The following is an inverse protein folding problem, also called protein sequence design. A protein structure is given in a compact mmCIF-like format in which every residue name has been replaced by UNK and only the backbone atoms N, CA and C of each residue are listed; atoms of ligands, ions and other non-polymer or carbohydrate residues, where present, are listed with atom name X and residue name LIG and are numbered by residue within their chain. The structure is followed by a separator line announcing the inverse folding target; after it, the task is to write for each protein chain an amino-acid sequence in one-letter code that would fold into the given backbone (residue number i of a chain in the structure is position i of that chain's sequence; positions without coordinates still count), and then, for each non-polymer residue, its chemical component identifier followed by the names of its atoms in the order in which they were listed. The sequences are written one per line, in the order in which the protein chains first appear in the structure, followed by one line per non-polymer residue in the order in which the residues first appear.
data_IF_028218796875
#
_entry.id   IF_028218796875
#
_cell.length_a   1.000
_cell.length_b   1.000
_cell.length_c   1.000
_cell.angle_alpha   90.00
_cell.angle_beta   90.00
_cell.angle_gamma   90.00
#
_symmetry.space_group_name_H-M   'P 1'
#
loop_
_entity.id
_entity.type
_entity.pdbx_description
1 polymer ?
#
# COMPACT_ATOMS: atom_id res chain seq x y z
N UNK A 1 24.56 10.72 50.23
CA UNK A 1 24.18 10.38 48.56
C UNK A 1 23.01 9.44 48.41
N UNK A 2 21.98 8.36 48.57
CA UNK A 2 21.23 7.68 48.05
C UNK A 2 20.25 8.50 47.24
N UNK A 3 19.87 9.81 47.59
CA UNK A 3 18.55 10.34 47.77
C UNK A 3 19.54 11.28 46.40
N UNK A 4 20.32 11.50 45.79
CA UNK A 4 21.22 12.08 44.70
C UNK A 4 20.59 10.86 43.38
N UNK A 5 21.24 9.93 43.94
CA UNK A 5 21.37 8.50 42.94
C UNK A 5 19.49 8.63 42.38
N UNK A 6 18.94 8.42 43.36
CA UNK A 6 17.40 8.67 42.89
C UNK A 6 16.91 9.48 41.72
N UNK A 7 17.50 11.21 42.11
CA UNK A 7 17.20 12.00 41.27
C UNK A 7 17.84 12.02 39.90
N UNK A 8 18.75 11.61 39.38
CA UNK A 8 19.45 11.31 38.81
C UNK A 8 18.73 10.17 37.57
N UNK A 9 18.46 8.84 38.62
CA UNK A 9 18.23 7.78 37.54
C UNK A 9 16.78 8.55 36.92
N UNK A 10 15.71 9.49 37.79
CA UNK A 10 14.33 9.77 37.43
C UNK A 10 14.46 10.71 35.78
N UNK A 11 15.81 11.43 35.83
CA UNK A 11 16.48 12.50 34.83
C UNK A 11 16.76 11.33 33.58
N UNK A 12 17.35 10.57 33.75
CA UNK A 12 17.63 9.34 32.06
C UNK A 12 16.47 9.00 32.20
N UNK A 13 15.42 8.93 32.40
CA UNK A 13 14.23 8.27 31.99
C UNK A 13 13.13 9.40 31.46
N UNK A 14 13.31 10.12 32.04
CA UNK A 14 12.68 11.73 31.42
C UNK A 14 13.27 11.80 29.82
N UNK A 15 14.68 11.67 29.66
CA UNK A 15 15.55 11.68 27.96
C UNK A 15 15.43 10.24 27.56
N UNK A 16 14.74 8.92 27.97
CA UNK A 16 14.70 7.72 27.18
C UNK A 16 13.15 8.44 26.22
N UNK A 17 14.09 9.20 24.93
CA UNK A 17 12.50 9.63 24.19
C UNK A 17 11.38 9.08 23.53
N UNK A 18 10.67 9.66 23.86
CA UNK A 18 9.26 9.17 23.00
C UNK A 18 9.74 8.95 21.49
N UNK A 19 9.43 7.61 21.56
CA UNK A 19 9.42 6.97 20.31
C UNK A 19 8.54 7.75 19.24
N UNK A 20 7.99 8.38 18.53
CA UNK A 20 7.38 9.38 17.63
C UNK A 20 7.14 8.21 16.18
N UNK A 21 6.15 7.58 16.72
CA UNK A 21 5.44 7.00 15.64
C UNK A 21 5.21 8.20 14.43
N UNK A 22 5.61 8.24 13.62
CA UNK A 22 4.96 8.84 12.39
C UNK A 22 3.21 8.17 12.26
N UNK A 23 2.61 8.67 12.76
CA UNK A 23 1.08 8.08 12.85
C UNK A 23 0.17 8.37 11.26
N UNK A 24 1.13 8.76 10.32
CA UNK A 24 -0.54 8.41 9.05
C UNK A 24 0.58 7.50 8.46
N UNK A 25 0.40 6.75 7.47
CA UNK A 25 0.97 6.02 6.41
C UNK A 25 1.27 7.20 5.22
N UNK A 26 2.34 7.19 4.68
CA UNK A 26 2.38 7.78 3.90
C UNK A 26 1.73 7.71 1.88
N UNK A 27 1.17 8.77 1.52
CA UNK A 27 0.49 8.22 0.24
C UNK A 27 1.79 7.96 -1.04
N UNK A 28 2.27 6.80 -1.19
CA UNK A 28 3.13 7.25 -2.22
C UNK A 28 2.76 7.20 -3.41
N UNK A 29 1.55 7.21 -3.80
CA UNK A 29 0.31 7.40 -5.40
C UNK A 29 -0.54 6.73 -5.49
N UNK A 30 -0.81 6.54 -6.22
CA UNK A 30 -1.77 5.43 -6.94
C UNK A 30 -1.64 4.41 -8.45
N UNK A 31 -2.29 3.23 -8.26
CA UNK A 31 -2.32 2.34 -8.75
C UNK A 31 -3.24 2.35 -9.64
N UNK A 32 -3.13 2.21 -10.89
CA UNK A 32 -4.62 2.13 -12.02
C UNK A 32 -4.69 1.59 -12.73
N UNK A 33 -5.20 0.46 -13.01
CA UNK A 33 -5.24 -1.05 -13.73
C UNK A 33 -6.63 -0.84 -14.63
N UNK A 34 -6.18 -1.36 -15.83
CA UNK A 34 -7.16 -1.60 -17.29
C UNK A 34 -7.23 -3.50 -17.11
N UNK A 35 -8.33 -3.72 -16.74
CA UNK A 35 -8.48 -4.80 -16.63
C UNK A 35 -9.37 -5.49 -17.93
N UNK A 36 -8.98 -5.72 -18.55
CA UNK A 36 -9.68 -6.88 -19.66
C UNK A 36 -11.20 -7.22 -19.14
N UNK A 37 -12.46 -7.78 -20.53
CA UNK A 37 -13.13 -8.41 -20.56
C UNK A 37 -13.06 -9.91 -20.60
N UNK A 38 -13.86 -11.08 -20.32
CA UNK A 38 -13.60 -11.66 -20.59
C UNK A 38 -14.92 -12.25 -20.39
N UNK A 39 -15.41 -13.82 -20.40
CA UNK A 39 -16.64 -14.98 -20.40
C UNK A 39 -15.97 -15.83 -19.82
N UNK A 40 -16.58 -16.35 -18.94
CA UNK A 40 -16.50 -17.35 -17.64
C UNK A 40 -17.35 -18.49 -17.85
N UNK A 41 -17.58 -19.42 -17.29
CA UNK A 41 -18.68 -20.75 -16.91
C UNK A 41 -18.23 -21.45 -16.35
N UNK A 42 -17.36 -21.35 -15.25
CA UNK A 42 -15.98 -21.98 -14.54
C UNK A 42 -16.30 -21.39 -12.93
N UNK A 43 -15.56 -22.57 -12.26
CA UNK A 43 -15.31 -21.88 -10.65
C UNK A 43 -13.94 -21.10 -10.56
N UNK A 44 -14.24 -19.55 -10.85
CA UNK A 44 -13.33 -18.71 -10.78
C UNK A 44 -12.79 -18.52 -12.59
N UNK A 45 -11.83 -17.16 -12.32
CA UNK A 45 -11.21 -17.23 -13.73
C UNK A 45 -10.10 -16.00 -13.68
N UNK A 46 -8.98 -15.77 -14.46
CA UNK A 46 -7.41 -15.11 -14.85
C UNK A 46 -7.66 -14.07 -15.92
N UNK A 47 -7.49 -12.43 -15.13
CA UNK A 47 -7.61 -11.40 -16.19
C UNK A 47 -5.74 -10.87 -16.09
N UNK A 48 -5.39 -10.48 -17.26
CA UNK A 48 -3.93 -10.30 -17.23
C UNK A 48 -4.08 -8.19 -17.44
N UNK A 49 -4.34 -7.74 -15.74
CA UNK A 49 -4.32 -6.06 -15.53
C UNK A 49 -2.95 -5.46 -16.66
N UNK A 50 -3.28 -4.53 -17.28
CA UNK A 50 -2.14 -3.22 -17.51
C UNK A 50 -2.54 -2.21 -16.57
N UNK A 51 -1.71 -2.24 -15.80
CA UNK A 51 -1.30 -0.67 -14.51
C UNK A 51 -0.76 0.41 -14.73
N UNK A 52 -0.66 1.44 -14.83
CA UNK A 52 0.00 2.51 -14.24
C UNK A 52 -0.09 2.68 -13.03
N UNK A 53 1.65 3.17 -12.47
CA UNK A 53 1.04 3.84 -11.07
C UNK A 53 1.91 4.78 -11.26
N UNK A 54 0.68 5.81 -10.76
CA UNK A 54 1.04 7.43 -10.70
C UNK A 54 1.36 7.57 -9.20
N UNK A 55 3.40 8.19 -9.16
CA UNK A 55 3.74 8.57 -7.77
C UNK A 55 3.11 9.80 -7.21
N UNK A 56 2.60 10.08 -6.15
CA UNK A 56 2.37 11.40 -5.20
C UNK A 56 3.35 12.43 -5.42
N UNK A 57 4.70 11.99 -5.84
CA UNK A 57 5.66 13.14 -5.62
C UNK A 57 5.90 13.10 -7.51
N UNK A 58 5.85 14.41 -7.63
CA UNK A 58 5.94 14.54 -9.84
C UNK A 58 7.48 14.37 -9.89
N UNK A 59 8.02 14.25 -8.60
CA UNK A 59 9.63 14.01 -9.61
C UNK A 59 10.16 12.85 -9.99
N UNK A 60 8.95 11.76 -9.75
CA UNK A 60 9.18 10.65 -10.32
C UNK A 60 8.11 10.45 -11.32
N UNK A 61 9.01 9.50 -12.47
CA UNK A 61 7.72 9.14 -14.04
C UNK A 61 6.92 8.06 -13.32
N UNK A 62 5.69 8.47 -14.29
CA UNK A 62 5.06 6.90 -14.05
C UNK A 62 5.65 5.59 -14.51
N UNK A 63 5.31 4.53 -13.89
CA UNK A 63 5.95 3.11 -13.89
C UNK A 63 4.74 2.57 -14.51
N UNK A 64 4.75 0.86 -14.96
CA UNK A 64 4.29 0.41 -16.02
C UNK A 64 4.02 -0.94 -14.81
N UNK A 65 3.36 -1.61 -14.78
CA UNK A 65 3.08 -2.56 -13.93
C UNK A 65 2.32 -3.51 -14.56
N UNK A 66 2.43 -5.23 -14.92
CA UNK A 66 1.91 -5.93 -15.78
C UNK A 66 1.50 -7.23 -14.79
N UNK A 67 0.35 -7.89 -14.50
CA UNK A 67 0.20 -8.77 -13.86
C UNK A 67 -0.83 -9.80 -13.81
N UNK A 68 -1.10 -10.69 -13.24
CA UNK A 68 -2.42 -11.24 -13.08
C UNK A 68 -3.26 -11.13 -11.92
N UNK A 69 -4.48 -11.26 -12.18
CA UNK A 69 -6.03 -11.48 -11.07
C UNK A 69 -6.89 -12.40 -11.20
N UNK A 70 -6.28 -13.31 -10.28
CA UNK A 70 -6.91 -14.90 -10.26
C UNK A 70 -9.01 -14.54 -9.15
N UNK A 71 -9.81 -14.88 -9.54
CA UNK A 71 -10.76 -14.89 -9.34
C UNK A 71 -11.20 -15.94 -9.00
N UNK A 72 -11.06 -16.39 -7.70
CA UNK A 72 -12.20 -17.60 -7.36
C UNK A 72 -13.66 -17.58 -6.42
N UNK A 73 -14.13 -18.45 -7.29
CA UNK A 73 -15.59 -18.44 -7.06
C UNK A 73 -16.70 -18.86 -8.32
N UNK A 74 -17.71 -18.97 -8.10
CA UNK A 74 -18.73 -19.26 -9.01
C UNK A 74 -18.47 -17.88 -10.29
N UNK A 75 -18.27 -18.04 -11.15
CA UNK A 75 -18.34 -16.77 -12.19
C UNK A 75 -18.70 -17.53 -13.37
N UNK A 76 -20.07 -17.11 -13.75
CA UNK A 76 -21.17 -17.78 -14.55
C UNK A 76 -21.46 -16.22 -15.24
N UNK A 77 -21.12 -16.07 -16.82
CA UNK A 77 -21.42 -15.11 -17.84
C UNK A 77 -20.44 -13.96 -18.02
N UNK A 78 -20.20 -13.43 -18.81
CA UNK A 78 -19.63 -12.13 -19.79
C UNK A 78 -19.65 -11.19 -18.61
N UNK A 79 -18.16 -10.52 -18.46
CA UNK A 79 -17.78 -9.23 -17.67
C UNK A 79 -17.20 -8.96 -18.81
N UNK A 80 -17.72 -6.86 -18.54
CA UNK A 80 -16.61 -6.50 -19.01
C UNK A 80 -15.50 -5.66 -18.80
N UNK A 81 -15.03 -4.81 -20.07
CA UNK A 81 -13.72 -3.78 -19.34
C UNK A 81 -13.82 -3.12 -18.28
N UNK A 82 -13.34 -3.75 -17.38
CA UNK A 82 -13.18 -2.92 -15.26
C UNK A 82 -11.96 -2.04 -15.09
N UNK A 83 -12.08 -1.10 -14.43
CA UNK A 83 -11.20 -0.22 -14.01
C UNK A 83 -11.03 -0.76 -12.66
N UNK A 84 -9.57 -1.10 -12.12
CA UNK A 84 -9.18 -1.17 -10.58
C UNK A 84 -8.37 -0.04 -10.35
N UNK A 85 -8.59 0.79 -9.24
CA UNK A 85 -7.69 1.79 -8.65
C UNK A 85 -7.45 1.63 -7.61
N UNK A 86 -6.04 1.63 -6.52
CA UNK A 86 -5.75 1.50 -5.47
C UNK A 86 -4.59 2.67 -5.42
N UNK A 87 -4.99 3.30 -4.15
CA UNK A 87 -4.22 3.62 -3.07
C UNK A 87 -3.03 2.94 -2.51
N UNK A 88 -1.61 3.57 -2.80
CA UNK A 88 -0.19 2.89 -2.29
C UNK A 88 0.16 3.60 -1.10
N UNK A 89 0.05 3.05 0.01
CA UNK A 89 0.16 3.32 1.25
C UNK A 89 1.92 2.60 1.75
N UNK A 90 2.33 3.60 2.56
CA UNK A 90 3.58 2.97 2.81
C UNK A 90 3.51 3.91 4.32
N UNK A 91 4.55 2.85 5.08
CA UNK A 91 4.70 3.47 7.21
C UNK A 91 5.93 4.21 6.81
N UNK A 92 6.85 4.42 5.78
CA UNK A 92 7.56 5.46 5.83
C UNK A 92 7.74 5.75 4.26
N UNK A 93 8.67 7.20 4.25
CA UNK A 93 9.03 8.23 3.13
C UNK A 93 9.74 7.52 2.13
N UNK A 94 9.93 6.09 1.39
CA UNK A 94 10.31 5.70 0.57
C UNK A 94 10.10 5.56 -0.37
N UNK A 95 10.67 6.23 -1.66
CA UNK A 95 10.26 6.08 -2.59
C UNK A 95 11.73 5.63 -3.60
#
# INVERSE_FOLDING_TARGET
MSRIIAAAAMAIVALAGQARAETGGVELGVLDCAIGGGSGFVFGSSKDPSCTFMPADKTFAPEAYFGAVNKYGLDIGTTSQSVMRWLVLTPMNNI
#
